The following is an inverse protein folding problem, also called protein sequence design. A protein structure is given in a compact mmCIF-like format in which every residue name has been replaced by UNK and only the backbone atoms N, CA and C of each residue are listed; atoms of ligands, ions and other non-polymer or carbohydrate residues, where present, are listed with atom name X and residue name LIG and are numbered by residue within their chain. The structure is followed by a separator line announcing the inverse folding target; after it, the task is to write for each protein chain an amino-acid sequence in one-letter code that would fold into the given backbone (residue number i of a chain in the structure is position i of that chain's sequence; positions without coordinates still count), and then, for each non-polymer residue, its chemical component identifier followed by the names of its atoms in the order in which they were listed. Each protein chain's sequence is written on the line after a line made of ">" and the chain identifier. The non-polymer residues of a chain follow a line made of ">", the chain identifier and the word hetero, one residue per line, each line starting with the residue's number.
data_IF_953853191959
#
_entry.id   IF_953853191959
#
_cell.length_a   1.000
_cell.length_b   1.000
_cell.length_c   1.000
_cell.angle_alpha   90.00
_cell.angle_beta   90.00
_cell.angle_gamma   90.00
#
_symmetry.space_group_name_H-M   'P 1'
#
loop_
_entity.id
_entity.type
_entity.pdbx_description
1 polymer ?
#
# COMPACT_ATOMS: atom_id res chain seq x y z
N UNK A 1 -1.08 48.55 -32.00
CA UNK A 1 -1.01 47.85 -30.84
C UNK A 1 -1.82 46.09 -30.91
N UNK A 2 -0.90 45.08 -30.73
CA UNK A 2 -1.12 44.17 -31.23
C UNK A 2 -1.62 43.42 -29.81
N UNK A 3 -2.69 43.36 -29.29
CA UNK A 3 -3.05 42.04 -28.16
C UNK A 3 -2.79 40.52 -28.04
N UNK A 4 -1.61 40.50 -27.72
CA UNK A 4 -1.36 39.05 -27.65
C UNK A 4 -2.41 38.64 -26.72
N UNK A 5 -3.34 37.69 -27.04
CA UNK A 5 -4.57 37.15 -26.45
C UNK A 5 -3.34 35.63 -25.94
N UNK A 6 -3.29 35.06 -25.01
CA UNK A 6 -2.65 34.19 -24.17
C UNK A 6 -3.88 33.26 -23.70
N UNK A 7 -4.65 32.86 -24.79
CA UNK A 7 -5.41 31.52 -24.41
C UNK A 7 -4.88 30.45 -23.83
N UNK A 8 -4.92 30.17 -22.20
CA UNK A 8 -4.37 29.73 -21.28
C UNK A 8 -5.10 28.51 -21.46
N UNK A 9 -4.90 27.44 -22.28
CA UNK A 9 -5.88 25.99 -21.90
C UNK A 9 -5.85 25.42 -20.75
N UNK A 10 -6.80 25.64 -19.84
CA UNK A 10 -6.86 24.85 -18.71
C UNK A 10 -7.00 23.74 -19.03
N UNK A 11 -6.11 22.47 -18.54
CA UNK A 11 -6.50 21.16 -18.69
C UNK A 11 -7.69 20.32 -17.81
N UNK A 12 -8.91 20.36 -17.74
CA UNK A 12 -9.78 20.21 -16.75
C UNK A 12 -9.83 18.73 -17.15
N UNK A 13 -8.79 18.54 -15.70
CA UNK A 13 -8.43 17.11 -15.41
C UNK A 13 -10.35 16.63 -15.00
N UNK A 14 -10.51 15.56 -15.33
CA UNK A 14 -11.68 15.17 -15.07
C UNK A 14 -11.85 14.16 -14.02
N UNK A 15 -12.32 14.24 -12.92
CA UNK A 15 -12.37 12.66 -12.25
C UNK A 15 -12.79 12.25 -12.56
N UNK A 16 -12.32 10.64 -12.62
CA UNK A 16 -13.22 9.37 -12.88
C UNK A 16 -14.56 9.23 -11.92
N UNK A 17 -15.75 8.28 -12.49
CA UNK A 17 -16.42 8.35 -11.51
C UNK A 17 -16.10 7.13 -10.85
N UNK A 18 -16.49 7.10 -9.29
CA UNK A 18 -16.01 6.40 -8.36
C UNK A 18 -17.14 4.92 -8.42
N UNK A 19 -16.32 3.97 -8.86
CA UNK A 19 -17.24 2.47 -8.90
C UNK A 19 -18.23 2.22 -7.32
N UNK A 20 -19.50 1.68 -7.70
CA UNK A 20 -19.81 1.43 -6.42
C UNK A 20 -19.69 -0.17 -6.66
N UNK A 21 -18.72 -0.46 -5.38
CA UNK A 21 -18.03 -2.06 -5.23
C UNK A 21 -19.40 -2.92 -4.69
N UNK A 22 -19.72 -4.15 -5.70
CA UNK A 22 -20.88 -4.43 -4.47
C UNK A 22 -19.96 -6.40 -4.18
N UNK A 23 -19.21 -6.75 -4.92
CA UNK A 23 -17.65 -7.81 -4.45
C UNK A 23 -16.31 -7.40 -4.24
N UNK A 24 -16.22 -8.45 -3.80
CA UNK A 24 -14.47 -8.12 -3.33
C UNK A 24 -13.56 -8.21 -4.61
N UNK A 25 -13.73 -8.57 -5.40
CA UNK A 25 -13.45 -8.36 -6.51
C UNK A 25 -14.04 -8.16 -7.64
N UNK A 26 -13.58 -7.23 -8.53
CA UNK A 26 -13.92 -5.87 -9.68
C UNK A 26 -13.47 -6.02 -10.89
N UNK A 27 -13.44 -6.07 -11.75
CA UNK A 27 -12.60 -5.94 -13.32
C UNK A 27 -13.48 -5.54 -13.97
N UNK A 28 -12.97 -3.96 -14.45
CA UNK A 28 -14.02 -3.02 -15.19
C UNK A 28 -13.17 -3.25 -16.59
N UNK A 29 -11.88 -4.41 -16.78
CA UNK A 29 -11.23 -4.40 -17.97
C UNK A 29 -11.54 -5.46 -19.13
N UNK A 30 -12.39 -6.50 -18.61
CA UNK A 30 -12.45 -7.84 -18.82
C UNK A 30 -11.27 -8.59 -19.31
N UNK A 31 -10.34 -8.10 -18.17
CA UNK A 31 -8.85 -8.67 -18.14
C UNK A 31 -8.76 -10.09 -17.82
N UNK A 32 -9.81 -10.33 -16.11
CA UNK A 32 -10.11 -11.48 -16.02
C UNK A 32 -11.17 -12.12 -16.42
N UNK A 33 -11.35 -13.49 -16.86
CA UNK A 33 -12.29 -14.50 -16.66
C UNK A 33 -13.06 -14.41 -15.58
N UNK A 34 -14.56 -14.26 -15.59
CA UNK A 34 -15.76 -14.57 -14.82
C UNK A 34 -14.81 -15.72 -13.84
N UNK A 35 -14.83 -16.86 -14.36
CA UNK A 35 -14.00 -18.28 -13.25
C UNK A 35 -13.12 -17.46 -12.01
N UNK A 36 -12.13 -16.64 -12.60
CA UNK A 36 -11.15 -16.27 -11.92
C UNK A 36 -11.65 -14.98 -11.39
N UNK A 37 -12.41 -14.20 -11.35
CA UNK A 37 -13.07 -13.06 -10.33
C UNK A 37 -13.52 -14.16 -9.44
N UNK A 38 -14.99 -15.23 -9.64
CA UNK A 38 -15.52 -15.89 -8.86
C UNK A 38 -14.32 -16.33 -7.74
N UNK A 39 -13.36 -16.96 -8.58
CA UNK A 39 -12.17 -17.36 -7.09
C UNK A 39 -11.82 -16.81 -6.17
N UNK A 40 -11.09 -15.24 -6.80
CA UNK A 40 -10.73 -14.18 -5.80
C UNK A 40 -11.91 -14.05 -4.72
N UNK A 41 -12.94 -13.45 -5.29
CA UNK A 41 -14.02 -13.06 -4.77
C UNK A 41 -14.13 -13.71 -3.41
N UNK A 42 -14.60 -15.20 -3.37
CA UNK A 42 -14.59 -16.13 -2.39
C UNK A 42 -13.59 -16.77 -1.26
N UNK A 43 -12.59 -16.21 -2.27
CA UNK A 43 -10.80 -16.03 -1.49
C UNK A 43 -11.10 -15.01 -0.39
N UNK A 44 -11.55 -13.71 -1.02
CA UNK A 44 -11.49 -12.44 0.19
C UNK A 44 -12.54 -12.75 1.30
N UNK A 45 -14.00 -12.95 0.69
CA UNK A 45 -14.88 -13.38 1.72
C UNK A 45 -14.61 -14.21 2.84
N UNK A 46 -13.46 -15.49 2.15
CA UNK A 46 -13.39 -16.08 2.95
C UNK A 46 -12.41 -16.00 4.37
N UNK A 47 -11.68 -14.71 3.65
CA UNK A 47 -10.39 -14.12 4.71
C UNK A 47 -11.42 -13.14 5.64
N UNK A 48 -12.48 -11.99 5.10
CA UNK A 48 -12.93 -11.16 6.08
C UNK A 48 -13.88 -12.29 7.55
N UNK A 49 -14.31 -13.26 6.51
CA UNK A 49 -15.46 -14.19 7.35
C UNK A 49 -14.38 -14.70 8.49
N UNK A 50 -13.31 -14.77 8.37
CA UNK A 50 -12.11 -15.82 9.81
C UNK A 50 -11.50 -14.38 10.25
N UNK A 51 -11.24 -13.35 9.75
CA UNK A 51 -10.21 -12.54 10.32
C UNK A 51 -11.09 -11.00 10.40
N UNK A 52 -11.92 -11.40 10.11
CA UNK A 52 -13.09 -9.59 9.86
C UNK A 52 -12.11 -8.90 9.02
N UNK A 53 -10.75 -8.65 9.06
CA UNK A 53 -9.97 -7.79 7.94
C UNK A 53 -11.06 -7.64 6.46
N UNK A 54 -11.26 -6.47 5.94
CA UNK A 54 -11.95 -6.94 4.46
C UNK A 54 -10.50 -6.44 3.24
N UNK A 55 -10.90 -6.94 2.64
CA UNK A 55 -9.70 -6.68 1.38
C UNK A 55 -10.51 -6.87 0.06
N UNK A 56 -10.31 -5.51 -0.68
CA UNK A 56 -10.93 -5.46 -1.73
C UNK A 56 -9.63 -5.34 -3.00
N UNK A 57 -10.37 -6.24 -4.30
CA UNK A 57 -9.55 -5.80 -5.38
C UNK A 57 -10.94 -5.25 -6.29
N UNK A 58 -10.15 -3.63 -7.18
CA UNK A 58 -10.73 -2.84 -8.26
C UNK A 58 -9.80 -3.21 -9.36
N UNK A 59 -10.02 -3.06 -10.64
CA UNK A 59 -9.44 -2.83 -11.82
C UNK A 59 -10.08 -1.93 -12.62
N UNK A 60 -9.76 -0.83 -13.23
CA UNK A 60 -9.86 -0.15 -13.75
C UNK A 60 -8.81 0.42 -15.00
N UNK A 61 -9.94 0.82 -16.06
CA UNK A 61 -9.12 0.97 -17.24
C UNK A 61 -8.11 1.96 -17.77
N UNK A 62 -8.95 3.26 -17.03
CA UNK A 62 -7.67 4.53 -16.11
C UNK A 62 -8.05 5.35 -15.43
N UNK A 63 -7.18 6.06 -15.40
CA UNK A 63 -7.38 7.18 -14.59
C UNK A 63 -7.94 8.89 -14.95
N UNK A 64 -7.32 8.25 -15.76
CA UNK A 64 -7.51 9.59 -17.14
C UNK A 64 -6.88 11.02 -16.37
N UNK A 65 -5.47 10.84 -15.82
CA UNK A 65 -4.51 11.60 -15.27
C UNK A 65 -4.68 12.04 -14.00
N UNK A 66 -5.72 11.44 -13.35
CA UNK A 66 -6.27 11.40 -12.14
C UNK A 66 -5.68 10.88 -10.81
N UNK A 67 -4.79 11.68 -9.94
CA UNK A 67 -3.78 10.70 -9.16
C UNK A 67 -4.56 9.64 -8.58
N UNK A 68 -3.70 8.29 -8.25
CA UNK A 68 -4.15 7.09 -8.12
C UNK A 68 -4.29 7.17 -6.73
N UNK A 69 -3.65 7.73 -5.70
CA UNK A 69 -3.75 8.02 -4.40
C UNK A 69 -5.01 8.42 -3.80
N UNK A 70 -5.86 9.79 -4.64
CA UNK A 70 -6.68 10.41 -4.70
C UNK A 70 -7.83 9.48 -4.74
N UNK A 71 -7.64 8.70 -6.05
CA UNK A 71 -8.78 7.99 -6.62
C UNK A 71 -9.06 6.62 -5.62
N UNK A 72 -7.87 6.29 -5.09
CA UNK A 72 -8.07 4.82 -4.06
C UNK A 72 -8.40 5.03 -2.59
N UNK A 73 -8.38 6.47 -2.50
CA UNK A 73 -9.09 6.82 -0.81
C UNK A 73 -10.10 7.69 -1.02
N UNK A 74 -10.50 7.65 -2.11
CA UNK A 74 -12.19 8.36 -2.78
C UNK A 74 -13.06 6.46 -2.82
N UNK A 75 -12.56 5.74 -3.77
CA UNK A 75 -12.85 4.25 -3.83
C UNK A 75 -13.23 4.29 -2.27
N UNK A 76 -12.31 3.66 -1.66
CA UNK A 76 -12.33 3.17 -0.15
C UNK A 76 -12.92 4.01 0.94
N UNK A 77 -13.48 5.31 0.81
CA UNK A 77 -14.47 6.24 1.93
C UNK A 77 -15.49 5.82 1.46
N UNK A 78 -15.98 6.03 -0.36
CA UNK A 78 -17.01 6.17 -0.87
C UNK A 78 -18.07 4.80 -0.58
N UNK A 79 -17.17 3.75 -0.97
CA UNK A 79 -17.72 2.06 -0.55
C UNK A 79 -17.49 1.36 0.59
N UNK A 80 -17.04 2.70 1.68
CA UNK A 80 -16.90 2.27 2.83
C UNK A 80 -16.37 0.87 3.32
N UNK A 81 -14.85 0.55 2.78
CA UNK A 81 -13.95 -0.94 2.65
C UNK A 81 -13.78 -0.54 4.45
N UNK A 82 -13.83 -1.94 5.08
CA UNK A 82 -13.49 -2.13 6.19
C UNK A 82 -14.54 -1.80 6.99
N UNK A 83 -13.95 -2.07 8.29
CA UNK A 83 -15.05 -1.63 9.91
C UNK A 83 -15.08 -0.54 10.47
N UNK A 84 -16.03 0.37 10.85
CA UNK A 84 -15.82 1.85 10.83
C UNK A 84 -14.96 2.08 12.37
N UNK A 85 -15.34 0.58 13.34
CA UNK A 85 -14.28 0.91 14.47
C UNK A 85 -13.01 0.36 14.59
N UNK A 86 -12.84 -0.45 13.13
CA UNK A 86 -11.74 -1.21 13.15
C UNK A 86 -10.51 -0.35 12.40
N UNK A 87 -11.43 0.42 11.21
CA UNK A 87 -10.71 0.45 10.27
C UNK A 87 -9.88 -0.43 9.80
N UNK A 88 -10.00 -1.17 9.21
CA UNK A 88 -9.49 -2.61 8.88
C UNK A 88 -9.77 -2.95 7.76
N UNK A 89 -9.62 -1.86 6.65
CA UNK A 89 -10.46 -2.30 5.24
C UNK A 89 -8.62 -1.93 4.72
N UNK A 90 -8.75 -2.86 3.49
CA UNK A 90 -7.64 -2.93 2.21
C UNK A 90 -8.36 -2.58 0.82
N UNK A 91 -7.46 -1.62 -0.21
CA UNK A 91 -8.12 -1.58 -1.80
C UNK A 91 -6.97 -2.05 -1.98
N UNK A 92 -6.72 -3.27 -2.99
CA UNK A 92 -5.89 -2.80 -3.74
C UNK A 92 -6.45 -2.66 -5.32
N UNK A 93 -5.80 -1.04 -6.15
CA UNK A 93 -6.24 -0.74 -7.10
C UNK A 93 -5.65 -0.87 -8.51
N UNK A 94 -5.55 -1.14 -9.51
CA UNK A 94 -4.86 -1.48 -10.35
C UNK A 94 -5.42 -0.25 -11.62
N UNK A 95 -4.70 0.40 -11.98
CA UNK A 95 -5.47 0.96 -13.42
C UNK A 95 -4.46 0.25 -14.82
N UNK A 96 -4.97 -0.03 -15.60
CA UNK A 96 -4.26 -1.04 -16.59
C UNK A 96 -3.54 -0.86 -17.58
N UNK A 97 -4.41 1.02 -18.18
CA UNK A 97 -3.53 1.55 -19.55
C UNK A 97 -2.46 2.55 -18.70
N UNK A 98 -2.96 2.92 -17.44
CA UNK A 98 -1.67 3.97 -16.62
C UNK A 98 -0.15 2.92 -16.36
N UNK A 99 -0.56 1.62 -16.28
CA UNK A 99 -0.04 0.90 -15.32
C UNK A 99 0.39 1.34 -14.00
N UNK A 100 -0.36 1.38 -13.61
CA UNK A 100 -0.55 2.30 -12.18
C UNK A 100 -0.89 1.20 -11.24
N UNK A 101 -0.27 0.75 -9.95
CA UNK A 101 -1.75 0.17 -8.87
C UNK A 101 -1.00 0.68 -7.78
N UNK A 102 -2.03 0.32 -6.66
CA UNK A 102 -1.61 1.19 -5.59
C UNK A 102 -2.29 0.12 -4.70
N UNK A 103 -2.11 -0.15 -3.07
CA UNK A 103 -2.66 -0.76 -2.01
C UNK A 103 -2.89 0.55 -1.16
N UNK A 104 -4.18 1.18 -1.02
CA UNK A 104 -4.76 2.05 0.50
C UNK A 104 -4.79 0.92 1.39
N UNK A 105 -4.36 1.18 2.85
CA UNK A 105 -4.56 0.71 3.82
C UNK A 105 -5.30 1.57 4.91
N UNK A 106 -6.42 0.83 5.60
CA UNK A 106 -7.20 1.71 6.45
C UNK A 106 -6.10 1.39 7.90
N UNK A 107 -6.46 2.56 8.92
CA UNK A 107 -5.38 3.09 9.91
C UNK A 107 -5.52 2.10 10.67
N UNK A 108 -6.37 0.62 11.40
CA UNK A 108 -6.42 -0.29 11.61
C UNK A 108 -5.22 -1.44 11.08
N UNK A 109 -4.97 -1.50 9.58
CA UNK A 109 -3.70 -2.34 9.70
C UNK A 109 -2.08 -1.52 9.01
N UNK A 110 -2.06 -0.34 9.42
CA UNK A 110 -0.98 0.42 8.89
C UNK A 110 0.07 -0.39 9.89
N UNK A 111 -0.21 -0.56 11.22
CA UNK A 111 0.84 -1.26 11.85
C UNK A 111 1.34 -2.53 11.00
N UNK A 112 0.59 -3.43 10.69
CA UNK A 112 0.60 -4.76 10.12
C UNK A 112 1.13 -4.49 8.15
N UNK A 113 0.11 -3.58 7.44
CA UNK A 113 0.44 -3.19 6.02
C UNK A 113 1.56 -2.45 5.79
N UNK A 114 2.30 -2.08 6.74
CA UNK A 114 2.88 -0.81 6.24
C UNK A 114 3.51 -0.35 4.87
N UNK A 115 3.59 1.07 4.49
CA UNK A 115 3.58 1.70 3.24
C UNK A 115 5.02 0.95 2.88
N UNK A 116 6.04 0.51 3.23
CA UNK A 116 7.38 -0.25 2.93
C UNK A 116 7.21 -1.79 2.58
N UNK A 117 6.10 -2.26 3.34
CA UNK A 117 5.95 -3.65 2.88
C UNK A 117 4.60 -3.44 1.76
N UNK A 118 3.83 -2.72 1.81
CA UNK A 118 2.98 -2.29 0.93
C UNK A 118 4.06 -1.91 -0.73
N UNK A 119 5.21 -1.42 -0.95
CA UNK A 119 5.61 -1.25 -1.81
C UNK A 119 6.59 -2.04 -1.90
N UNK A 120 6.79 -3.03 -1.17
CA UNK A 120 7.64 -4.57 -1.32
C UNK A 120 6.90 -5.26 -2.21
N UNK A 121 5.17 -5.43 -1.48
CA UNK A 121 4.23 -6.38 -2.66
C UNK A 121 4.22 -5.57 -3.68
N UNK A 122 3.92 -4.95 -4.43
CA UNK A 122 3.65 -3.70 -5.37
C UNK A 122 5.13 -4.34 -6.30
N UNK A 123 6.24 -4.47 -5.57
CA UNK A 123 7.80 -4.46 -6.84
C UNK A 123 8.00 -5.53 -6.70
N UNK A 124 8.17 -6.72 -5.65
CA UNK A 124 8.41 -7.84 -5.69
C UNK A 124 7.52 -8.81 -6.11
N UNK A 125 6.00 -8.90 -5.72
CA UNK A 125 5.23 -9.73 -5.96
C UNK A 125 4.39 -9.46 -7.10
N UNK A 126 3.94 -8.31 -7.37
CA UNK A 126 2.81 -8.11 -8.63
C UNK A 126 3.62 -7.65 -9.60
N UNK A 127 4.31 -6.37 -9.80
CA UNK A 127 5.19 -6.01 -10.79
C UNK A 127 5.94 -7.15 -11.79
N UNK A 128 6.58 -7.96 -11.25
CA UNK A 128 6.64 -9.11 -12.28
C UNK A 128 6.21 -9.82 -12.78
N UNK A 129 5.19 -10.27 -12.62
CA UNK A 129 4.05 -10.44 -13.38
C UNK A 129 3.32 -9.89 -14.38
N UNK A 130 3.05 -8.51 -14.37
CA UNK A 130 2.16 -7.56 -15.07
C UNK A 130 3.47 -7.29 -16.18
N UNK A 131 4.44 -7.20 -15.66
CA UNK A 131 5.49 -6.73 -17.03
C UNK A 131 5.48 -7.95 -17.79
N UNK A 132 5.04 -8.93 -17.64
CA UNK A 132 4.34 -10.24 -18.80
C UNK A 132 3.49 -10.90 -19.06
N UNK A 133 2.46 -9.31 -18.90
CA UNK A 133 1.51 -9.41 -18.92
C UNK A 133 0.45 -11.08 -18.30
N UNK A 134 0.81 -11.24 -17.25
CA UNK A 134 0.29 -12.28 -16.66
C UNK A 134 -0.60 -11.81 -15.48
N UNK A 135 -1.57 -11.12 -15.82
CA UNK A 135 -2.29 -10.34 -14.60
C UNK A 135 -3.06 -10.97 -13.57
N UNK A 136 -3.57 -12.32 -13.77
CA UNK A 136 -4.20 -12.99 -12.99
C UNK A 136 -3.37 -13.51 -11.77
N UNK A 137 -2.05 -14.02 -12.51
CA UNK A 137 -0.84 -14.71 -11.31
C UNK A 137 -0.68 -13.27 -10.54
N UNK A 138 -0.26 -12.14 -11.08
CA UNK A 138 0.14 -11.06 -10.18
C UNK A 138 -1.04 -10.59 -9.31
N UNK A 139 -2.02 -10.58 -9.37
CA UNK A 139 -3.30 -9.96 -8.49
C UNK A 139 -3.20 -10.99 -7.27
N UNK A 140 -3.26 -12.53 -7.88
CA UNK A 140 -3.42 -13.42 -7.02
C UNK A 140 -1.69 -13.70 -6.13
N UNK A 141 -1.00 -13.40 -6.50
CA UNK A 141 0.07 -13.09 -5.60
C UNK A 141 0.47 -12.14 -5.08
N UNK A 142 -0.06 -10.84 -5.02
CA UNK A 142 -0.20 -10.02 -4.74
C UNK A 142 -1.19 -10.17 -3.57
N UNK A 143 -2.66 -10.05 -3.54
CA UNK A 143 -3.61 -10.40 -2.51
C UNK A 143 -3.36 -11.31 -1.63
N UNK A 144 -2.21 -12.71 -1.69
CA UNK A 144 -2.05 -13.23 -0.55
C UNK A 144 -0.91 -12.77 0.03
N UNK A 145 -0.12 -12.35 -0.41
CA UNK A 145 0.84 -11.52 0.44
C UNK A 145 0.25 -10.26 1.17
N UNK A 146 -0.53 -9.55 0.52
CA UNK A 146 -1.79 -8.77 1.39
C UNK A 146 -2.08 -9.33 3.10
N UNK A 147 -2.70 -10.56 2.23
CA UNK A 147 -3.19 -11.79 3.44
C UNK A 147 -2.06 -12.02 4.49
N UNK A 148 -1.26 -12.09 4.03
CA UNK A 148 -0.44 -13.16 5.13
C UNK A 148 0.37 -11.83 5.79
N UNK A 149 0.31 -10.64 5.24
CA UNK A 149 0.98 -9.56 5.95
C UNK A 149 -0.26 -9.10 7.18
N UNK A 150 -1.15 -8.84 6.83
CA UNK A 150 -2.27 -8.64 7.57
C UNK A 150 -2.71 -9.83 8.52
N UNK A 151 -2.17 -10.77 8.78
CA UNK A 151 -1.94 -11.66 9.72
C UNK A 151 -0.34 -11.89 10.60
N UNK A 152 0.40 -10.79 10.09
CA UNK A 152 1.77 -11.07 10.35
C UNK A 152 2.55 -12.35 9.95
N UNK A 153 2.51 -12.53 9.43
CA UNK A 153 3.00 -13.81 8.58
C UNK A 153 4.07 -13.87 7.30
N UNK A 154 3.26 -12.14 6.65
CA UNK A 154 4.33 -12.14 5.93
C UNK A 154 5.95 -12.49 6.21
N UNK A 155 6.43 -12.90 4.94
CA UNK A 155 8.19 -12.49 5.06
C UNK A 155 8.05 -12.18 4.12
N UNK A 156 8.72 -11.14 3.70
CA UNK A 156 9.11 -10.57 2.56
C UNK A 156 10.41 -11.54 2.03
N UNK A 157 10.80 -12.15 1.20
CA UNK A 157 11.94 -12.29 0.46
C UNK A 157 12.52 -11.12 0.05
N UNK A 158 13.78 -10.65 0.54
CA UNK A 158 14.84 -9.93 0.48
C UNK A 158 15.27 -10.30 -1.42
N UNK A 159 14.88 -9.84 -2.10
CA UNK A 159 15.62 -10.08 -3.38
C UNK A 159 17.25 -9.48 -3.57
N UNK A 160 17.91 -10.24 -2.70
CA UNK A 160 19.22 -9.17 -3.16
C UNK A 160 19.13 -9.29 -5.18
N UNK A 161 19.08 -7.90 -5.26
CA UNK A 161 19.26 -7.50 -6.20
C UNK A 161 21.13 -6.76 -6.17
N UNK A 162 21.77 -7.89 -6.76
CA UNK A 162 22.66 -7.56 -6.48
C UNK A 162 23.67 -6.61 -7.39
N UNK A 163 23.18 -5.27 -6.41
CA UNK A 163 23.80 -4.47 -6.57
C UNK A 163 25.42 -4.78 -5.40
N UNK A 164 26.47 -5.06 -5.86
CA UNK A 164 27.38 -5.06 -5.26
C UNK A 164 27.99 -3.94 -5.24
N UNK A 165 26.79 -2.61 -3.66
CA UNK A 165 27.53 -1.84 -2.81
C UNK A 165 28.87 -2.45 -2.22
N UNK A 166 29.80 -2.47 -2.65
CA UNK A 166 30.78 -2.22 -2.25
C UNK A 166 30.12 -1.54 -0.78
N UNK A 167 30.15 -2.05 -0.20
CA UNK A 167 29.58 -1.24 1.48
C UNK A 167 31.04 -0.70 1.65
N UNK A 168 30.93 0.35 1.48
CA UNK A 168 32.10 1.29 3.13
C UNK A 168 31.90 0.46 3.76
N UNK A 169 32.76 -0.67 4.04
CA UNK A 169 32.32 -2.53 5.26
C UNK A 169 33.06 -1.78 6.33
N UNK A 170 32.71 -2.26 7.12
CA UNK A 170 33.16 -2.06 8.52
C UNK A 170 34.76 -1.67 8.57
N UNK A 171 35.49 -1.84 7.62
CA UNK A 171 37.00 -1.14 7.27
C UNK A 171 36.62 0.16 7.31
N UNK A 172 36.24 0.69 6.40
CA UNK A 172 35.51 1.99 6.39
C UNK A 172 35.37 2.79 7.44
N UNK A 173 34.78 2.21 8.08
CA UNK A 173 33.81 2.99 9.45
C UNK A 173 35.29 3.02 10.49
N UNK A 174 35.95 1.65 10.57
CA UNK A 174 36.49 1.84 11.34
C UNK A 174 38.30 2.64 10.79
N UNK A 175 38.16 3.01 9.73
CA UNK A 175 39.08 3.93 8.72
C UNK A 175 38.64 5.29 9.63
N UNK A 176 37.73 5.47 9.11
CA UNK A 176 36.84 6.86 9.11
C UNK A 176 36.82 7.78 10.91
N UNK A 177 36.57 6.16 11.93
CA UNK A 177 37.09 6.60 13.38
C UNK A 177 38.70 6.52 13.87
N UNK A 178 39.44 5.80 12.97
CA UNK A 178 41.13 6.61 13.36
C UNK A 178 41.14 7.41 13.04
N UNK A 179 40.98 7.63 11.55
CA UNK A 179 40.79 8.96 10.76
C UNK A 179 40.60 10.33 12.12
N UNK A 180 38.77 9.92 12.14
CA UNK A 180 38.36 11.26 13.34
C UNK A 180 39.18 11.22 14.76
N UNK A 181 40.05 9.93 14.96
CA UNK A 181 40.93 10.05 16.47
C UNK A 181 42.22 10.46 16.08
N UNK A 182 42.53 10.53 15.03
CA UNK A 182 43.88 11.35 14.61
C UNK A 182 43.66 12.65 14.68
N UNK A 183 42.47 13.06 13.80
CA UNK A 183 42.28 14.35 13.31
C UNK A 183 41.78 15.42 14.92
N UNK A 184 41.01 14.33 15.89
CA UNK A 184 40.86 14.65 17.19
C UNK A 184 41.92 15.10 18.12
N UNK A 185 43.61 14.31 17.74
CA UNK A 185 44.72 14.68 18.84
C UNK A 185 45.00 16.24 18.14
N UNK A 186 45.16 16.90 17.09
CA UNK A 186 45.64 17.92 16.44
C UNK A 186 44.63 19.03 16.90
N UNK A 187 43.43 19.05 17.73
CA UNK A 187 42.68 20.30 17.77
C UNK A 187 42.57 20.64 19.82
N UNK A 188 43.45 20.47 20.34
CA UNK A 188 43.34 21.21 21.45
C UNK A 188 41.82 22.08 21.74
N UNK A 189 40.70 21.11 22.36
CA UNK A 189 39.72 22.14 22.93
C UNK A 189 38.52 22.18 22.28
N UNK A 190 37.39 21.64 23.34
CA UNK A 190 36.02 22.07 22.78
C UNK A 190 34.91 20.83 23.15
N UNK A 191 34.26 20.90 23.76
CA UNK A 191 33.54 20.42 24.65
C UNK A 191 31.91 19.90 23.81
N UNK A 192 31.75 18.45 23.81
CA UNK A 192 30.53 17.93 23.16
C UNK A 192 29.53 17.99 24.65
N UNK A 193 28.15 17.94 24.27
CA UNK A 193 26.95 17.79 24.61
C UNK A 193 26.52 16.60 24.13
N UNK A 194 26.38 15.51 25.25
CA UNK A 194 25.43 14.44 24.78
C UNK A 194 23.94 15.02 25.70
N UNK A 195 22.84 14.24 24.55
CA UNK A 195 21.81 14.60 24.81
C UNK A 195 20.91 12.99 24.83
N UNK A 196 20.92 12.19 25.89
CA UNK A 196 20.70 11.20 25.71
C UNK A 196 18.98 11.60 26.70
N UNK A 197 18.01 11.04 26.97
CA UNK A 197 16.64 11.37 27.36
C UNK A 197 15.43 10.30 26.14
N UNK A 198 14.88 9.74 25.93
CA UNK A 198 14.06 8.74 27.31
C UNK A 198 12.68 9.25 27.23
N UNK A 199 11.93 8.58 27.17
CA UNK A 199 10.33 8.65 27.53
C UNK A 199 9.63 7.51 27.10
N UNK A 200 9.15 7.05 27.93
CA UNK A 200 8.26 5.31 28.24
C UNK A 200 6.22 6.27 28.07
N UNK A 201 5.96 4.95 27.95
CA UNK A 201 4.65 5.27 28.05
C UNK A 201 3.25 4.84 27.27
N UNK A 202 2.28 4.22 27.65
CA UNK A 202 1.50 3.04 27.96
C UNK A 202 0.34 3.45 28.08
N UNK A 203 -0.39 2.03 27.43
CA UNK A 203 -1.22 1.08 27.82
C UNK A 203 -2.40 2.38 27.48
N UNK A 204 -4.20 1.19 26.88
CA UNK A 204 -5.17 0.83 27.32
C UNK A 204 -6.01 0.11 26.50
N UNK A 205 -6.17 -1.11 26.27
CA UNK A 205 -6.95 -1.99 26.81
C UNK A 205 -8.82 -1.71 26.39
N UNK A 206 -9.52 -2.37 25.93
CA UNK A 206 -11.08 -2.54 26.32
C UNK A 206 -11.55 -3.32 24.59
N UNK A 207 -12.51 -4.53 24.83
CA UNK A 207 -12.77 -5.30 24.04
C UNK A 207 -14.19 -4.70 23.63
N UNK A 208 -15.26 -6.07 23.13
CA UNK A 208 -16.40 -5.80 22.98
C UNK A 208 -16.53 -6.68 21.55
N UNK A 209 -18.02 -8.25 21.93
CA UNK A 209 -17.69 -9.28 21.18
C UNK A 209 -19.29 -8.84 20.84
N UNK A 210 -19.36 -9.33 19.23
CA UNK A 210 -20.99 -9.16 18.72
C UNK A 210 -21.11 -9.52 17.33
N UNK A 211 -21.44 -10.44 17.67
CA UNK A 211 -21.68 -11.33 16.20
C UNK A 211 -23.10 -11.70 15.43
N UNK A 212 -22.81 -11.99 14.07
CA UNK A 212 -24.17 -11.90 13.30
C UNK A 212 -24.00 -11.82 11.98
N UNK A 213 -23.94 -13.19 11.48
CA UNK A 213 -23.82 -14.08 10.22
C UNK A 213 -25.14 -13.57 9.44
N UNK A 214 -24.92 -13.47 7.72
CA UNK A 214 -25.50 -13.38 7.22
C UNK A 214 -24.99 -13.31 5.61
N UNK A 215 -25.70 -14.25 4.70
CA UNK A 215 -24.93 -14.83 3.36
C UNK A 215 -25.42 -13.59 2.46
N UNK A 216 -24.88 -12.26 2.33
CA UNK A 216 -24.49 -11.20 1.75
C UNK A 216 -23.27 -10.69 0.64
N UNK A 217 -23.66 -9.85 -0.19
CA UNK A 217 -22.58 -9.23 -1.01
C UNK A 217 -22.18 -8.33 -0.30
N UNK A 218 -20.40 -8.17 -0.59
CA UNK A 218 -20.00 -6.98 -0.08
C UNK A 218 -20.77 -5.72 -0.10
N UNK A 219 -20.41 -5.60 2.01
CA UNK A 219 -21.47 -4.70 2.43
C UNK A 219 -20.46 -4.12 3.37
N UNK A 220 -19.89 -2.61 3.13
CA UNK A 220 -18.65 -1.67 3.53
C UNK A 220 -18.89 -1.50 5.00
N UNK A 221 -18.52 -1.55 6.03
CA UNK A 221 -18.70 -0.91 7.50
C UNK A 221 -18.40 0.30 7.98
N UNK A 222 -17.65 1.27 6.55
CA UNK A 222 -17.04 2.27 7.28
C UNK A 222 -16.11 2.51 7.92
N UNK A 223 -14.81 1.87 7.48
CA UNK A 223 -13.23 2.10 7.44
C UNK A 223 -12.76 3.78 7.71
N UNK A 224 -11.99 4.24 8.15
CA UNK A 224 -11.20 5.45 7.72
C UNK A 224 -9.79 5.00 7.62
N UNK A 225 -9.64 5.90 6.35
CA UNK A 225 -8.46 5.82 5.57
C UNK A 225 -7.53 6.93 5.91
N UNK A 226 -6.33 6.86 5.83
CA UNK A 226 -5.31 8.23 6.00
C UNK A 226 -4.71 8.44 5.02
N UNK A 227 -4.55 7.97 3.66
CA UNK A 227 -3.64 7.59 2.83
C UNK A 227 -2.18 6.49 3.30
N UNK A 228 -2.80 5.79 4.05
CA UNK A 228 -1.03 4.85 4.37
C UNK A 228 -1.51 3.43 2.60
N UNK A 229 -0.26 3.04 2.93
CA UNK A 229 -0.41 2.35 2.01
C UNK A 229 0.84 2.44 0.67
N UNK A 230 1.39 2.00 -0.72
CA UNK A 230 2.08 2.70 -1.39
C UNK A 230 1.37 2.43 -3.08
N UNK A 231 2.20 2.91 -3.61
CA UNK A 231 2.29 3.35 -5.17
C UNK A 231 3.36 2.68 -5.98
N UNK A 232 2.76 2.22 -7.15
CA UNK A 232 3.79 1.82 -8.14
C UNK A 232 3.19 1.47 -9.55
N UNK A 233 4.33 0.86 -10.16
CA UNK A 233 4.29 0.37 -11.48
C UNK A 233 4.58 -0.47 -12.10
N UNK A 234 4.44 -1.09 -13.34
CA UNK A 234 5.39 -1.90 -14.19
C UNK A 234 5.94 -1.88 -15.34
#
# INVERSE_FOLDING_TARGET
>A
LVAILLLTSAVIISQPKVPKLTRYCTDQTNTLTSSEIDLIDRSLKTFEDSTSNQIIFLMIPSLDGYPIEMFAYEVATENKIGQKNKNNGVLFLVSLNDRKMRIEVGYGLEGALTDALSSSIIRNEVAPYFRKNEYYNGIVAGLNSIILATKGEYKGERRDDGEDREGFGVFGFIFMMILFFILSRFKRGGVFPIILGGGLGSRSSGGGFGGGGGFGGFSGGGGSFGGGGSSGGW
#
